data_IF_837821405733
#
_entry.id   IF_837821405733
#
_cell.length_a   1.000
_cell.length_b   1.000
_cell.length_c   1.000
_cell.angle_alpha   90.00
_cell.angle_beta   90.00
_cell.angle_gamma   90.00
#
_symmetry.space_group_name_H-M   'P 1'
#
loop_
_entity.id
_entity.type
_entity.pdbx_description
1 polymer ?
#
# COMPACT_ATOMS: atom_id res chain seq x y z
N UNK A 1 -16.41 -21.20 -38.12
CA UNK A 1 -15.16 -21.73 -39.13
C UNK A 1 -15.68 -21.29 -40.97
N UNK A 2 -14.51 -21.07 -41.23
CA UNK A 2 -15.21 -20.91 -43.12
C UNK A 2 -15.30 -22.30 -43.61
N UNK A 3 -15.86 -21.80 -45.19
CA UNK A 3 -16.38 -23.24 -45.40
C UNK A 3 -15.32 -24.12 -46.05
N UNK A 4 -14.49 -23.68 -46.45
CA UNK A 4 -13.40 -24.63 -47.28
C UNK A 4 -12.73 -25.30 -45.54
N UNK A 5 -12.51 -24.66 -44.42
CA UNK A 5 -12.30 -25.47 -43.66
C UNK A 5 -12.70 -26.59 -43.03
N UNK A 6 -14.04 -26.24 -42.99
CA UNK A 6 -15.08 -27.52 -42.94
C UNK A 6 -15.51 -28.77 -43.82
N UNK A 7 -15.01 -28.10 -45.14
CA UNK A 7 -15.31 -28.94 -46.11
C UNK A 7 -13.97 -30.03 -46.36
N UNK A 8 -12.45 -29.55 -45.59
CA UNK A 8 -11.42 -30.16 -45.19
C UNK A 8 -11.64 -31.33 -44.23
N UNK A 9 -12.48 -30.80 -43.27
CA UNK A 9 -12.84 -31.65 -42.07
C UNK A 9 -13.68 -32.95 -42.58
N UNK A 10 -14.58 -32.44 -43.48
CA UNK A 10 -15.73 -33.43 -43.97
C UNK A 10 -14.79 -34.75 -44.69
N UNK A 11 -13.83 -33.99 -45.61
CA UNK A 11 -13.01 -35.33 -46.45
C UNK A 11 -12.08 -35.75 -45.93
N UNK A 12 -11.74 -35.44 -44.67
CA UNK A 12 -10.41 -36.20 -43.42
C UNK A 12 -11.49 -36.90 -43.23
N UNK A 13 -12.73 -36.77 -42.72
CA UNK A 13 -13.63 -38.18 -41.94
C UNK A 13 -14.31 -39.07 -43.15
N UNK A 14 -13.74 -38.63 -44.40
CA UNK A 14 -14.28 -40.21 -45.33
C UNK A 14 -13.41 -40.21 -45.68
N UNK A 15 -11.88 -40.11 -45.82
CA UNK A 15 -10.99 -40.74 -45.69
C UNK A 15 -11.19 -41.64 -44.56
N UNK A 16 -10.94 -41.82 -43.56
CA UNK A 16 -11.22 -42.33 -42.26
C UNK A 16 -12.01 -43.76 -42.39
N UNK A 17 -13.68 -42.99 -43.12
CA UNK A 17 -14.70 -44.41 -43.52
C UNK A 17 -14.27 -45.15 -44.42
N UNK A 18 -13.40 -44.30 -45.40
CA UNK A 18 -12.75 -45.34 -46.69
C UNK A 18 -11.80 -46.05 -46.35
N UNK A 19 -11.15 -46.07 -45.20
CA UNK A 19 -10.17 -46.82 -44.91
C UNK A 19 -10.45 -47.93 -43.80
N UNK A 20 -11.59 -47.94 -43.57
CA UNK A 20 -12.36 -49.13 -42.78
C UNK A 20 -13.67 -49.49 -43.14
N UNK A 21 -13.88 -50.56 -44.43
CA UNK A 21 -14.76 -51.04 -45.02
C UNK A 21 -15.22 -52.17 -44.73
N UNK A 22 -16.50 -51.92 -43.66
CA UNK A 22 -17.60 -52.76 -42.98
C UNK A 22 -16.81 -52.92 -41.48
N UNK A 23 -16.40 -51.64 -40.98
CA UNK A 23 -16.31 -51.77 -39.55
C UNK A 23 -16.97 -50.66 -38.94
N UNK A 24 -17.30 -50.29 -38.07
CA UNK A 24 -18.12 -49.08 -37.12
C UNK A 24 -16.91 -47.99 -36.95
N UNK A 25 -17.11 -46.87 -37.66
CA UNK A 25 -16.16 -45.61 -37.69
C UNK A 25 -16.25 -44.86 -36.65
N UNK A 26 -17.36 -44.92 -35.76
CA UNK A 26 -18.10 -43.71 -34.82
C UNK A 26 -16.67 -43.35 -33.69
N UNK A 27 -16.61 -44.04 -33.27
CA UNK A 27 -15.66 -44.43 -32.36
C UNK A 27 -14.09 -43.66 -33.06
N UNK A 28 -13.90 -43.75 -34.32
CA UNK A 28 -12.58 -43.48 -34.71
C UNK A 28 -12.45 -42.23 -34.99
N UNK A 29 -13.46 -41.77 -35.88
CA UNK A 29 -14.16 -40.47 -35.67
C UNK A 29 -14.43 -39.52 -34.98
N UNK A 30 -14.75 -39.61 -33.59
CA UNK A 30 -14.90 -39.10 -32.29
C UNK A 30 -13.52 -38.76 -31.71
N UNK A 31 -12.85 -39.94 -32.09
CA UNK A 31 -11.08 -39.65 -31.35
C UNK A 31 -10.82 -38.87 -32.00
N UNK A 32 -10.45 -39.23 -33.58
CA UNK A 32 -9.90 -38.31 -34.71
C UNK A 32 -10.36 -36.42 -34.46
N UNK A 33 -11.82 -36.41 -34.28
CA UNK A 33 -11.75 -35.03 -33.44
C UNK A 33 -11.33 -34.52 -32.65
N UNK A 34 -11.08 -35.37 -31.54
CA UNK A 34 -10.78 -34.97 -30.14
C UNK A 34 -9.86 -34.48 -30.58
N UNK A 35 -8.91 -35.11 -30.68
CA UNK A 35 -7.29 -35.44 -30.93
C UNK A 35 -6.67 -34.59 -32.04
N UNK A 36 -6.59 -34.33 -33.46
CA UNK A 36 -6.50 -34.31 -34.19
C UNK A 36 -6.93 -33.34 -35.46
N UNK A 37 -7.90 -33.15 -34.99
CA UNK A 37 -8.90 -32.00 -35.60
C UNK A 37 -8.13 -30.58 -35.58
N UNK A 38 -7.49 -30.46 -34.24
CA UNK A 38 -7.18 -29.17 -34.54
C UNK A 38 -5.93 -28.45 -34.77
N UNK A 39 -4.93 -30.18 -35.15
CA UNK A 39 -4.17 -29.80 -36.14
C UNK A 39 -4.35 -29.57 -37.64
N UNK A 40 -5.35 -29.70 -37.68
CA UNK A 40 -5.92 -29.98 -39.69
C UNK A 40 -6.73 -28.44 -39.43
N UNK A 41 -7.37 -27.96 -38.44
CA UNK A 41 -8.05 -26.78 -38.33
C UNK A 41 -6.89 -25.67 -38.23
N UNK A 42 -5.74 -25.33 -38.41
CA UNK A 42 -4.25 -24.84 -38.61
C UNK A 42 -5.05 -23.46 -37.20
N UNK A 43 -5.34 -24.11 -36.29
CA UNK A 43 -5.68 -22.92 -35.04
C UNK A 43 -4.93 -22.92 -34.30
N UNK A 44 -3.65 -22.11 -34.97
CA UNK A 44 -2.40 -21.52 -34.27
C UNK A 44 -2.11 -21.00 -33.25
N UNK A 45 -3.46 -21.12 -32.56
CA UNK A 45 -3.05 -20.08 -31.00
C UNK A 45 -3.98 -18.82 -31.64
N UNK A 46 -4.47 -18.37 -33.21
CA UNK A 46 -5.25 -16.89 -33.30
C UNK A 46 -6.09 -17.61 -34.41
N UNK A 47 -7.35 -17.01 -33.83
CA UNK A 47 -7.98 -17.29 -34.63
C UNK A 47 -8.34 -16.18 -35.61
N UNK A 48 -8.51 -16.05 -36.95
CA UNK A 48 -8.78 -14.82 -37.92
C UNK A 48 -10.33 -14.71 -38.63
N UNK A 49 -11.31 -13.91 -37.56
CA UNK A 49 -12.33 -14.02 -38.04
C UNK A 49 -12.40 -13.09 -38.80
N UNK A 50 -12.44 -13.53 -40.30
CA UNK A 50 -13.13 -12.59 -41.78
C UNK A 50 -14.69 -12.56 -42.14
N UNK A 51 -15.36 -11.85 -42.67
CA UNK A 51 -16.24 -11.87 -42.94
C UNK A 51 -17.02 -13.22 -43.73
N UNK A 52 -18.27 -13.05 -43.41
CA UNK A 52 -19.21 -14.27 -43.77
C UNK A 52 -18.73 -14.39 -45.43
N UNK A 53 -18.19 -15.57 -45.90
CA UNK A 53 -18.14 -15.80 -47.73
C UNK A 53 -19.53 -16.50 -47.82
N UNK A 54 -20.85 -15.46 -48.47
CA UNK A 54 -21.55 -15.87 -49.02
C UNK A 54 -22.16 -17.04 -49.42
N UNK A 55 -21.10 -17.41 -50.66
CA UNK A 55 -20.98 -18.52 -51.47
C UNK A 55 -19.88 -19.26 -51.31
N UNK A 56 -19.57 -20.65 -50.52
CA UNK A 56 -19.26 -21.08 -51.05
C UNK A 56 -19.28 -23.09 -52.24
N UNK A 57 -18.25 -23.14 -53.07
CA UNK A 57 -19.69 -24.05 -53.65
C UNK A 57 -18.45 -25.33 -53.72
N UNK A 58 -18.46 -25.73 -52.64
CA UNK A 58 -17.82 -26.92 -52.01
C UNK A 58 -18.98 -28.21 -51.38
N UNK A 59 -18.20 -29.07 -50.61
CA UNK A 59 -19.14 -30.15 -49.79
C UNK A 59 -20.47 -29.35 -49.00
N UNK A 60 -21.34 -30.01 -49.54
CA UNK A 60 -22.99 -29.90 -49.33
C UNK A 60 -23.03 -29.98 -47.78
N UNK A 61 -22.31 -30.85 -47.12
CA UNK A 61 -22.44 -31.09 -46.03
C UNK A 61 -21.59 -30.13 -45.04
N UNK A 62 -20.70 -29.05 -45.38
CA UNK A 62 -19.75 -28.29 -45.24
C UNK A 62 -20.17 -26.59 -45.01
N UNK A 63 -21.52 -26.90 -43.95
CA UNK A 63 -22.50 -25.52 -43.53
C UNK A 63 -21.67 -24.78 -42.97
N UNK A 64 -21.29 -23.54 -43.60
CA UNK A 64 -20.46 -22.21 -42.65
C UNK A 64 -21.22 -21.43 -42.01
N UNK A 65 -20.87 -20.78 -41.01
CA UNK A 65 -20.79 -20.12 -39.97
C UNK A 65 -22.16 -20.29 -39.38
N UNK A 66 -23.12 -20.93 -38.84
CA UNK A 66 -25.02 -20.82 -38.61
C UNK A 66 -25.24 -19.89 -38.11
N UNK A 67 -24.27 -19.16 -37.01
CA UNK A 67 -24.24 -17.92 -35.79
C UNK A 67 -23.26 -16.65 -36.40
N UNK A 68 -24.01 -15.61 -36.03
CA UNK A 68 -23.35 -14.55 -36.34
C UNK A 68 -22.03 -14.12 -35.31
N UNK A 69 -20.81 -13.34 -35.83
CA UNK A 69 -19.81 -13.04 -35.16
C UNK A 69 -20.27 -12.27 -33.80
N UNK A 70 -21.09 -11.89 -34.26
CA UNK A 70 -21.66 -10.30 -32.89
C UNK A 70 -21.99 -11.32 -31.74
N UNK A 71 -22.71 -12.79 -32.00
CA UNK A 71 -22.88 -13.35 -30.88
C UNK A 71 -22.04 -13.98 -30.36
N UNK A 72 -21.65 -14.77 -31.23
CA UNK A 72 -20.46 -16.03 -31.09
C UNK A 72 -18.74 -15.54 -30.42
N UNK A 73 -18.67 -14.29 -31.17
CA UNK A 73 -17.14 -13.15 -30.01
C UNK A 73 -17.35 -13.43 -28.59
N UNK A 74 -18.55 -12.82 -28.15
CA UNK A 74 -19.08 -12.66 -26.73
C UNK A 74 -19.06 -14.01 -26.26
N UNK A 75 -19.95 -14.84 -26.85
CA UNK A 75 -19.70 -16.16 -25.64
C UNK A 75 -18.70 -16.48 -25.67
N UNK A 76 -17.47 -17.14 -26.50
CA UNK A 76 -15.93 -17.59 -26.97
C UNK A 76 -15.60 -17.02 -25.76
N UNK A 77 -15.65 -15.88 -25.84
CA UNK A 77 -14.91 -14.98 -24.51
C UNK A 77 -15.81 -14.90 -22.84
N UNK A 78 -16.89 -15.06 -22.62
CA UNK A 78 -17.46 -15.71 -21.73
C UNK A 78 -16.79 -17.05 -21.10
N UNK A 79 -16.95 -18.02 -22.35
CA UNK A 79 -16.40 -19.43 -22.38
C UNK A 79 -14.94 -19.57 -21.82
N UNK A 80 -14.30 -18.61 -22.25
CA UNK A 80 -12.67 -18.88 -21.87
C UNK A 80 -12.46 -18.49 -20.91
N UNK A 81 -13.09 -17.22 -20.40
CA UNK A 81 -13.22 -16.39 -19.09
C UNK A 81 -13.72 -17.17 -17.82
N UNK A 82 -14.27 -17.93 -18.31
CA UNK A 82 -15.39 -19.29 -17.07
C UNK A 82 -14.34 -19.73 -16.99
N UNK A 83 -14.00 -20.87 -18.06
CA UNK A 83 -12.33 -21.91 -18.24
C UNK A 83 -11.68 -21.08 -17.50
N UNK A 84 -10.76 -19.96 -17.02
CA UNK A 84 -9.74 -19.43 -16.45
C UNK A 84 -10.03 -19.44 -15.43
N UNK A 85 -11.45 -18.93 -15.11
CA UNK A 85 -11.71 -18.69 -13.58
C UNK A 85 -11.96 -20.40 -12.80
N UNK A 86 -12.55 -21.36 -13.63
CA UNK A 86 -12.67 -22.99 -13.31
C UNK A 86 -10.97 -23.14 -12.76
N UNK A 87 -10.35 -23.17 -13.93
CA UNK A 87 -8.71 -23.21 -13.60
C UNK A 87 -8.41 -22.34 -12.36
N UNK A 88 -8.19 -21.31 -12.12
CA UNK A 88 -7.60 -20.40 -10.80
C UNK A 88 -8.37 -21.29 -9.05
N UNK A 89 -9.79 -21.32 -9.56
CA UNK A 89 -10.46 -21.96 -8.21
C UNK A 89 -9.78 -23.67 -7.91
N UNK A 90 -9.35 -24.26 -8.85
CA UNK A 90 -8.46 -25.19 -8.45
C UNK A 90 -7.42 -25.48 -7.97
N UNK A 91 -6.49 -24.64 -8.68
CA UNK A 91 -5.28 -24.21 -8.77
C UNK A 91 -4.40 -23.79 -7.18
N UNK A 92 -3.31 -23.91 -7.00
CA UNK A 92 -3.04 -23.70 -5.65
C UNK A 92 -2.33 -22.47 -5.57
N UNK A 93 -2.95 -20.84 -5.02
CA UNK A 93 -2.19 -19.91 -4.77
C UNK A 93 -1.15 -19.27 -3.34
N UNK A 94 -0.28 -18.60 -3.86
CA UNK A 94 0.26 -18.76 -2.26
C UNK A 94 -0.36 -16.97 -1.76
N UNK A 95 -0.40 -16.51 -0.62
CA UNK A 95 -1.21 -15.78 0.28
C UNK A 95 -0.11 -15.01 0.52
N UNK A 96 0.34 -13.64 0.07
CA UNK A 96 1.39 -12.63 0.45
C UNK A 96 0.75 -12.02 1.87
N UNK A 97 -0.08 -12.53 3.06
CA UNK A 97 0.02 -12.34 4.26
C UNK A 97 0.29 -13.10 5.01
N UNK A 98 -0.06 -14.60 4.93
CA UNK A 98 0.20 -15.52 5.84
C UNK A 98 1.16 -16.49 4.95
N UNK A 99 1.72 -16.42 3.58
CA UNK A 99 2.68 -17.10 2.93
C UNK A 99 2.38 -18.64 3.04
N UNK A 100 1.25 -19.08 3.06
CA UNK A 100 0.32 -20.20 3.08
C UNK A 100 -0.02 -20.88 1.50
N UNK A 101 -0.22 -21.88 1.24
CA UNK A 101 -1.00 -22.35 -0.45
C UNK A 101 -2.12 -22.73 0.52
N UNK A 102 -3.37 -22.14 -0.89
CA UNK A 102 -4.48 -22.76 -0.74
C UNK A 102 -5.33 -22.42 -2.24
N UNK A 103 -6.36 -23.54 -2.15
CA UNK A 103 -6.90 -23.56 -3.65
C UNK A 103 -7.83 -22.08 -3.81
N UNK A 104 -7.73 -21.63 -5.16
CA UNK A 104 -8.56 -20.19 -5.35
C UNK A 104 -9.69 -20.03 -4.84
N UNK A 105 -10.56 -21.08 -4.65
CA UNK A 105 -11.59 -21.34 -3.99
C UNK A 105 -11.83 -20.63 -2.73
N UNK A 106 -10.58 -20.14 -1.88
CA UNK A 106 -10.26 -19.60 -0.86
C UNK A 106 -9.45 -18.47 -0.64
N UNK A 107 -9.56 -17.77 -1.93
CA UNK A 107 -8.88 -16.62 -2.10
C UNK A 107 -9.78 -15.49 -2.66
N UNK A 108 -9.73 -14.44 -2.42
CA UNK A 108 -10.44 -13.01 -2.80
C UNK A 108 -9.51 -12.09 -3.66
N UNK A 109 -10.16 -12.04 -4.97
CA UNK A 109 -9.51 -11.36 -6.03
C UNK A 109 -9.87 -9.72 -5.74
N UNK A 110 -8.99 -8.76 -5.48
CA UNK A 110 -9.30 -7.42 -5.23
C UNK A 110 -9.40 -6.47 -6.54
N UNK A 111 -10.05 -5.79 -6.98
CA UNK A 111 -9.93 -5.04 -8.34
C UNK A 111 -8.83 -4.36 -8.55
N UNK A 112 -7.79 -4.27 -7.48
CA UNK A 112 -6.26 -4.17 -8.02
C UNK A 112 -5.40 -5.45 -8.74
N UNK A 113 -6.02 -6.08 -9.00
CA UNK A 113 -6.03 -7.96 -9.19
C UNK A 113 -4.98 -8.69 -7.70
N UNK A 114 -4.99 -8.01 -6.73
CA UNK A 114 -3.79 -8.64 -5.89
C UNK A 114 -5.23 -9.65 -5.04
N UNK A 115 -4.30 -10.94 -4.52
CA UNK A 115 -4.76 -11.85 -4.53
C UNK A 115 -4.53 -12.32 -2.93
N UNK A 116 -5.81 -12.20 -1.70
CA UNK A 116 -5.07 -12.58 -0.66
C UNK A 116 -6.38 -13.85 0.03
N UNK A 117 -5.61 -14.68 1.20
CA UNK A 117 -6.61 -15.95 1.68
C UNK A 117 -7.69 -15.15 2.36
N UNK A 118 -8.92 -15.57 2.17
CA UNK A 118 -10.55 -15.37 2.54
C UNK A 118 -9.97 -14.99 4.42
N UNK A 119 -9.42 -15.87 5.43
CA UNK A 119 -9.01 -15.77 6.17
C UNK A 119 -8.27 -14.68 6.64
N UNK A 120 -7.18 -14.40 5.96
CA UNK A 120 -6.62 -13.18 6.30
C UNK A 120 -7.05 -11.56 5.95
N UNK A 121 -7.85 -12.12 5.06
CA UNK A 121 -8.66 -10.23 4.59
C UNK A 121 -9.99 -10.45 5.50
N UNK A 122 -10.34 -11.43 6.25
CA UNK A 122 -11.18 -11.46 7.29
C UNK A 122 -10.65 -10.87 8.93
N UNK A 123 -9.87 -11.29 9.01
CA UNK A 123 -9.08 -11.10 9.81
C UNK A 123 -8.48 -9.49 9.73
N UNK A 124 -8.31 -9.08 9.14
CA UNK A 124 -7.72 -7.86 8.40
C UNK A 124 -8.67 -6.92 8.75
N UNK A 125 -9.96 -7.24 7.94
CA UNK A 125 -11.23 -6.16 8.21
C UNK A 125 -12.04 -5.97 9.43
N UNK A 126 -11.73 -7.47 10.22
CA UNK A 126 -12.64 -7.41 11.41
C UNK A 126 -11.50 -6.13 12.60
N UNK A 127 -9.95 -6.58 12.75
CA UNK A 127 -9.25 -5.87 13.03
C UNK A 127 -9.55 -4.36 12.86
N UNK A 128 -9.47 -3.84 11.73
CA UNK A 128 -9.58 -2.17 11.59
C UNK A 128 -11.27 -1.69 12.01
N UNK A 129 -12.82 -2.74 12.23
CA UNK A 129 -14.23 -2.32 12.67
C UNK A 129 -13.63 -2.44 13.88
N UNK A 130 -12.93 -3.18 14.51
CA UNK A 130 -12.72 -3.31 15.82
C UNK A 130 -12.33 -2.26 16.93
N UNK A 131 -10.82 -1.52 15.89
CA UNK A 131 -10.41 -0.75 16.12
C UNK A 131 -10.76 1.02 15.70
N UNK A 132 -11.63 0.98 14.60
CA UNK A 132 -12.02 1.70 14.53
C UNK A 132 -11.46 2.86 12.91
N UNK A 133 -10.62 2.18 13.09
CA UNK A 133 -9.11 2.63 11.86
C UNK A 133 -9.74 2.26 10.27
N UNK A 134 -11.15 2.55 9.77
CA UNK A 134 -11.52 2.33 8.59
C UNK A 134 -10.81 3.33 7.04
N UNK A 135 -10.39 4.20 7.17
CA UNK A 135 -9.28 4.60 6.35
C UNK A 135 -7.96 3.53 6.23
N UNK A 136 -7.66 2.76 7.38
CA UNK A 136 -6.59 1.56 6.88
C UNK A 136 -7.30 0.52 6.36
N UNK A 137 -8.55 0.14 5.67
CA UNK A 137 -9.05 -1.02 4.98
C UNK A 137 -8.70 -0.67 3.93
N UNK A 138 -7.42 -0.41 3.16
CA UNK A 138 -7.08 -0.67 2.02
C UNK A 138 -6.37 -1.81 1.48
N UNK A 139 -6.12 -2.17 0.55
CA UNK A 139 -5.44 -4.08 -0.01
C UNK A 139 -3.78 -3.46 0.51
N UNK A 140 -3.41 -4.21 0.98
CA UNK A 140 -2.03 -4.56 1.96
C UNK A 140 -0.87 -4.28 0.83
N UNK A 141 -1.11 -4.49 -0.44
CA UNK A 141 0.01 -3.74 -1.49
C UNK A 141 0.21 -2.45 -1.27
N UNK A 142 1.29 -1.30 -1.09
CA UNK A 142 1.37 -0.16 -1.16
C UNK A 142 0.99 0.65 -2.09
N UNK A 143 0.17 0.11 -3.10
CA UNK A 143 0.01 0.69 -4.42
C UNK A 143 -1.41 1.14 -4.52
N UNK A 144 -2.73 0.51 -3.51
CA UNK A 144 -3.48 -0.26 -3.86
C UNK A 144 -4.23 0.63 -3.20
N UNK A 145 -5.92 0.64 -3.45
CA UNK A 145 -6.97 1.66 -2.73
C UNK A 145 -7.80 1.18 -2.16
N UNK A 146 -8.76 1.38 -1.31
CA UNK A 146 -9.83 1.03 -0.45
C UNK A 146 -10.07 -0.03 -1.30
N UNK A 147 -10.92 -1.67 0.00
CA UNK A 147 -11.74 -2.51 -0.44
C UNK A 147 -12.97 -2.02 -0.71
N UNK A 148 -13.86 -2.51 -1.32
CA UNK A 148 -15.23 -2.25 -1.83
C UNK A 148 -15.94 -2.62 -0.72
N UNK A 149 -16.97 -2.09 -0.92
CA UNK A 149 -17.89 -2.22 -0.27
C UNK A 149 -18.90 -3.87 -0.28
N UNK A 150 -18.77 -4.56 -1.10
CA UNK A 150 -19.70 -5.71 -2.01
C UNK A 150 -18.46 -6.61 -0.86
N UNK A 151 -17.25 -6.49 -0.97
CA UNK A 151 -16.38 -7.30 -0.60
C UNK A 151 -16.59 -7.53 1.11
N UNK A 152 -16.36 -6.25 1.82
CA UNK A 152 -16.99 -6.39 2.89
C UNK A 152 -17.98 -6.76 3.38
N UNK A 153 -19.32 -6.78 2.95
CA UNK A 153 -20.31 -7.49 3.10
C UNK A 153 -20.18 -8.91 3.04
N UNK A 154 -19.09 -9.64 2.57
CA UNK A 154 -19.16 -10.99 1.72
C UNK A 154 -17.78 -11.72 3.28
N UNK A 155 -17.06 -10.79 4.06
CA UNK A 155 -15.92 -10.85 4.94
C UNK A 155 -16.32 -10.69 6.45
N UNK A 156 -17.38 -9.94 6.15
CA UNK A 156 -17.49 -9.62 7.91
C UNK A 156 -19.17 -10.30 7.91
N UNK A 157 -19.46 -10.43 9.05
CA UNK A 157 -20.58 -10.73 9.93
C UNK A 157 -21.52 -9.65 9.69
N UNK A 158 -22.80 -9.91 9.84
CA UNK A 158 -24.00 -8.73 9.78
C UNK A 158 -23.92 -7.64 10.94
N UNK A 159 -23.51 -7.73 11.70
CA UNK A 159 -22.92 -7.22 13.25
C UNK A 159 -22.01 -6.13 13.06
N UNK A 160 -20.83 -6.86 12.67
CA UNK A 160 -19.85 -6.03 12.10
C UNK A 160 -19.41 -5.33 11.14
N UNK A 161 -20.41 -5.82 9.79
CA UNK A 161 -20.44 -4.77 9.12
C UNK A 161 -21.88 -3.62 9.30
N UNK A 162 -22.61 -3.63 10.27
CA UNK A 162 -23.62 -2.75 10.58
C UNK A 162 -22.44 -1.80 11.32
N UNK A 163 -22.00 -2.41 12.41
CA UNK A 163 -20.86 -1.63 13.15
C UNK A 163 -19.82 -0.51 11.95
N UNK A 164 -19.49 -1.58 11.04
CA UNK A 164 -18.47 -0.39 9.83
C UNK A 164 -19.28 0.61 9.75
N UNK A 165 -20.50 -0.06 8.47
CA UNK A 165 -21.54 0.99 8.32
C UNK A 165 -21.68 2.42 8.84
N UNK A 166 -21.29 2.10 10.45
CA UNK A 166 -22.11 3.05 11.32
C UNK A 166 -21.18 4.11 11.57
N UNK A 167 -19.82 3.54 11.32
CA UNK A 167 -18.72 4.51 11.93
C UNK A 167 -18.20 5.37 10.47
N UNK A 168 -18.59 4.17 9.34
CA UNK A 168 -18.25 5.05 7.94
C UNK A 168 -19.65 6.39 8.08
N UNK A 169 -20.49 6.42 8.06
CA UNK A 169 -21.25 6.86 8.31
C UNK A 169 -20.80 8.35 9.55
N UNK A 170 -20.24 7.90 10.68
CA UNK A 170 -20.06 9.12 11.67
C UNK A 170 -18.51 9.37 10.95
N UNK A 171 -17.72 8.72 10.51
CA UNK A 171 -16.48 9.67 10.06
C UNK A 171 -16.74 10.38 9.02
N UNK A 172 -17.87 9.89 8.13
CA UNK A 172 -17.72 10.91 6.63
C UNK A 172 -18.44 11.97 7.44
N UNK A 173 -19.28 12.16 8.04
CA UNK A 173 -20.52 13.40 9.02
C UNK A 173 -18.71 14.08 9.93
N UNK A 174 -18.02 13.65 9.83
CA UNK A 174 -16.82 14.16 11.26
C UNK A 174 -15.98 14.74 10.23
N UNK A 175 -16.18 14.23 8.87
CA UNK A 175 -14.91 14.55 7.81
C UNK A 175 -15.49 16.02 7.01
N UNK A 176 -16.78 16.21 7.36
CA UNK A 176 -17.73 17.78 7.03
C UNK A 176 -17.20 18.57 8.00
N UNK A 177 -17.14 19.70 7.09
CA UNK A 177 -17.09 20.78 8.43
C UNK A 177 -17.99 21.06 9.27
N UNK A 178 -18.32 20.13 10.14
CA UNK A 178 -19.67 20.45 10.54
C UNK A 178 -19.62 21.08 12.22
N UNK A 179 -19.72 22.41 12.17
CA UNK A 179 -19.20 22.57 13.60
C UNK A 179 -20.31 22.48 14.74
N UNK A 180 -19.85 22.38 15.68
CA UNK A 180 -20.63 22.12 17.16
C UNK A 180 -21.06 23.47 17.86
N UNK A 181 -22.45 23.74 17.87
CA UNK A 181 -22.70 24.68 18.84
C UNK A 181 -22.12 24.33 20.12
N UNK A 182 -21.21 25.57 20.67
CA UNK A 182 -20.64 25.65 21.78
C UNK A 182 -21.80 25.27 23.23
N UNK A 183 -23.66 25.94 22.86
CA UNK A 183 -24.33 25.84 23.83
C UNK A 183 -25.34 24.63 23.81
N UNK A 184 -25.31 24.02 22.63
CA UNK A 184 -26.33 23.06 22.59
C UNK A 184 -25.95 21.72 21.67
N UNK A 185 -24.70 21.82 21.39
CA UNK A 185 -23.76 20.76 21.06
C UNK A 185 -25.05 20.00 19.52
N UNK A 186 -25.68 20.84 18.81
CA UNK A 186 -25.86 20.68 18.07
C UNK A 186 -24.95 20.91 16.59
N UNK A 187 -24.98 20.25 15.55
CA UNK A 187 -24.03 20.56 14.36
C UNK A 187 -24.60 21.50 13.61
N UNK A 188 -23.83 22.47 13.20
CA UNK A 188 -24.43 23.24 12.89
C UNK A 188 -23.24 23.76 11.04
N UNK A 189 -23.81 24.13 10.62
CA UNK A 189 -22.98 24.44 8.97
C UNK A 189 -22.27 25.90 8.94
N UNK A 190 -20.82 25.42 8.98
CA UNK A 190 -19.76 27.27 8.66
C UNK A 190 -20.20 27.60 7.26
N UNK A 191 -20.23 28.48 7.23
CA UNK A 191 -19.84 29.30 6.37
C UNK A 191 -18.37 29.85 5.47
N UNK A 192 -17.68 30.20 4.27
CA UNK A 192 -16.78 30.52 4.22
C UNK A 192 -15.57 31.27 5.18
N UNK A 193 -16.85 32.12 5.42
CA UNK A 193 -15.62 33.39 6.63
C UNK A 193 -15.72 32.61 8.35
N UNK A 194 -15.81 31.08 8.33
CA UNK A 194 -15.95 30.49 9.70
C UNK A 194 -16.87 30.82 10.29
N UNK A 195 -17.96 31.55 9.80
CA UNK A 195 -19.20 31.58 10.65
C UNK A 195 -20.42 30.78 10.65
N UNK A 196 -20.73 30.30 12.01
CA UNK A 196 -21.71 28.86 11.94
C UNK A 196 -23.13 29.89 13.05
N UNK A 197 -24.00 29.66 12.61
CA UNK A 197 -24.96 29.95 13.10
C UNK A 197 -25.98 28.20 13.82
N UNK A 198 -26.16 27.88 14.88
CA UNK A 198 -26.91 27.40 15.46
C UNK A 198 -28.28 27.26 15.32
N UNK A 199 -28.90 26.53 14.75
CA UNK A 199 -30.67 26.20 14.52
C UNK A 199 -31.39 26.34 15.78
N UNK A 200 -31.17 25.91 16.53
CA UNK A 200 -31.48 25.78 17.53
C UNK A 200 -31.86 26.50 18.80
N UNK A 201 -31.00 27.38 19.20
CA UNK A 201 -30.58 28.12 19.63
C UNK A 201 -29.94 29.95 19.34
N UNK A 202 -29.88 29.95 18.00
CA UNK A 202 -29.45 31.39 16.69
C UNK A 202 -28.55 31.55 17.72
N UNK A 203 -27.57 31.12 18.15
CA UNK A 203 -25.83 31.57 18.63
C UNK A 203 -24.79 31.48 17.43
N UNK A 204 -24.65 32.46 17.40
CA UNK A 204 -23.54 33.40 16.14
C UNK A 204 -22.07 33.14 16.50
N UNK A 205 -21.95 32.14 15.83
CA UNK A 205 -20.33 31.75 16.77
C UNK A 205 -19.09 31.72 15.45
N UNK A 206 -17.82 31.70 15.83
CA UNK A 206 -16.85 31.78 14.91
C UNK A 206 -16.53 29.94 14.90
N UNK A 207 -16.23 29.03 14.04
CA UNK A 207 -16.61 27.77 13.93
C UNK A 207 -14.55 27.14 14.15
N UNK A 208 -13.72 28.24 14.40
CA UNK A 208 -12.57 27.43 14.73
C UNK A 208 -12.24 27.98 16.35
N UNK A 209 -12.56 29.22 16.64
CA UNK A 209 -12.37 29.50 18.10
C UNK A 209 -13.38 28.80 18.93
N UNK A 210 -14.48 29.02 18.63
CA UNK A 210 -16.21 28.39 19.25
C UNK A 210 -16.88 29.61 19.91
N UNK A 211 -15.78 30.79 20.01
CA UNK A 211 -16.17 32.14 20.67
C UNK A 211 -17.33 33.15 19.90
N UNK A 212 -17.65 34.23 20.37
CA UNK A 212 -18.71 35.17 18.97
C UNK A 212 -17.85 34.98 17.87
N UNK A 213 -18.45 35.18 17.04
CA UNK A 213 -17.87 35.40 15.35
C UNK A 213 -17.10 36.74 15.08
N UNK A 214 -16.78 36.85 14.51
CA UNK A 214 -15.45 38.08 14.91
C UNK A 214 -15.13 38.35 13.25
N UNK A 215 -15.69 38.97 12.14
CA UNK A 215 -15.35 39.25 11.18
C UNK A 215 -13.96 40.17 11.08
N UNK A 216 -13.62 39.62 10.04
CA UNK A 216 -12.14 40.00 9.60
C UNK A 216 -10.45 40.01 10.82
N UNK A 217 -10.91 39.32 11.68
CA UNK A 217 -10.22 39.46 12.77
C UNK A 217 -9.70 37.55 13.00
N UNK A 218 -8.49 37.67 13.45
CA UNK A 218 -7.66 36.00 13.45
C UNK A 218 -8.15 35.97 15.12
N UNK A 219 -8.71 34.23 15.26
CA UNK A 219 -8.92 34.06 16.38
C UNK A 219 -8.18 34.33 17.26
N UNK A 220 -8.41 34.47 18.70
CA UNK A 220 -7.49 35.05 19.45
C UNK A 220 -6.75 33.76 20.27
N UNK A 221 -5.51 33.59 20.04
CA UNK A 221 -4.98 32.46 20.72
C UNK A 221 -4.88 32.25 22.20
N UNK A 222 -4.62 31.20 22.56
CA UNK A 222 -5.00 30.82 24.21
C UNK A 222 -4.04 31.95 25.18
N UNK A 223 -3.02 32.20 24.56
CA UNK A 223 -2.13 33.34 25.15
C UNK A 223 -2.94 34.88 25.12
N UNK A 224 -3.22 35.11 23.83
CA UNK A 224 -3.63 36.58 24.49
C UNK A 224 -5.24 36.14 24.82
N UNK A 225 -5.95 35.03 24.87
CA UNK A 225 -7.64 35.22 25.88
C UNK A 225 -6.72 35.40 27.27
N UNK A 226 -5.86 34.97 27.63
CA UNK A 226 -5.08 35.01 28.73
C UNK A 226 -4.57 36.77 29.24
N UNK A 227 -3.88 36.84 28.48
CA UNK A 227 -3.50 38.63 28.31
C UNK A 227 -5.06 39.02 28.40
N UNK A 228 -5.83 39.20 28.23
CA UNK A 228 -7.29 39.98 28.02
C UNK A 228 -7.93 39.52 29.24
N UNK A 229 -7.91 38.48 29.98
CA UNK A 229 -8.81 38.27 31.46
C UNK A 229 -7.77 39.09 32.14
N UNK A 230 -6.62 38.70 31.97
CA UNK A 230 -5.16 39.72 33.32
C UNK A 230 -5.91 41.09 32.68
N UNK A 231 -6.20 42.10 31.40
CA UNK A 231 -6.52 43.56 31.73
C UNK A 231 -7.64 43.52 32.42
N UNK A 232 -8.71 42.41 32.60
CA UNK A 232 -10.31 42.65 32.69
C UNK A 232 -9.67 42.41 34.10
N UNK A 233 -8.86 42.19 34.90
CA UNK A 233 -9.03 42.22 36.41
C UNK A 233 -9.36 41.03 36.73
N UNK A 234 -9.62 39.87 36.14
CA UNK A 234 -10.32 38.85 36.69
C UNK A 234 -8.82 37.73 36.55
N UNK A 235 -8.12 37.49 36.99
CA UNK A 235 -6.92 36.77 37.26
C UNK A 235 -5.55 37.75 38.00
N UNK A 236 -4.70 36.95 39.24
CA UNK A 236 -3.83 37.57 39.28
C UNK A 236 -2.49 36.64 38.62
N UNK A 237 -1.56 37.27 38.47
CA UNK A 237 -0.23 37.05 37.71
C UNK A 237 0.41 35.72 37.78
N UNK A 238 0.01 35.30 39.19
CA UNK A 238 0.67 33.85 39.58
C UNK A 238 -0.40 32.96 38.95
N UNK A 239 -1.97 32.98 38.36
CA UNK A 239 -2.81 32.32 38.02
C UNK A 239 -2.59 32.03 36.19
N UNK A 240 -2.00 33.75 36.03
CA UNK A 240 -1.81 33.73 34.78
C UNK A 240 -0.38 32.89 34.20
N UNK A 241 0.61 32.99 34.81
CA UNK A 241 1.62 32.30 34.76
C UNK A 241 1.42 30.31 34.70
N UNK A 242 0.62 30.45 35.66
CA UNK A 242 0.78 29.07 35.60
C UNK A 242 -0.42 28.10 34.46
N UNK A 243 -1.77 28.97 34.12
CA UNK A 243 -2.52 28.71 32.90
C UNK A 243 -1.29 28.97 31.83
N UNK A 244 -0.40 29.51 31.90
CA UNK A 244 0.78 29.62 30.53
C UNK A 244 1.23 28.09 30.57
N UNK A 245 1.93 27.44 31.66
CA UNK A 245 2.80 26.80 31.72
C UNK A 245 1.64 25.62 31.35
N UNK A 246 0.52 25.23 31.60
CA UNK A 246 -0.67 24.36 31.74
C UNK A 246 -0.63 24.05 29.91
N UNK A 247 -0.83 25.08 29.25
CA UNK A 247 -1.30 25.21 28.22
C UNK A 247 0.53 24.81 27.19
N UNK A 248 1.43 25.06 27.54
CA UNK A 248 2.66 25.18 26.74
C UNK A 248 2.52 23.19 27.17
N UNK A 249 2.40 22.69 27.98
CA UNK A 249 2.69 21.25 28.44
C UNK A 249 1.55 20.46 27.75
N UNK A 250 -0.12 21.25 27.68
CA UNK A 250 -0.98 20.57 27.00
C UNK A 250 -0.59 20.25 25.63
N UNK A 251 0.44 21.71 25.07
CA UNK A 251 0.10 21.49 23.38
C UNK A 251 1.38 21.08 23.15
N UNK A 252 2.32 20.58 24.25
CA UNK A 252 3.74 20.07 23.78
C UNK A 252 3.58 18.81 23.03
N UNK A 253 2.57 18.11 22.97
CA UNK A 253 2.60 16.54 22.40
C UNK A 253 0.89 16.45 21.74
N UNK A 254 0.04 17.44 21.88
CA UNK A 254 -1.46 17.73 21.00
C UNK A 254 -1.31 18.90 19.96
N UNK A 255 -2.18 18.44 18.47
CA UNK A 255 -1.99 19.32 17.63
C UNK A 255 -3.22 18.84 16.90
N UNK A 256 -4.09 20.31 16.60
CA UNK A 256 -5.70 19.65 16.26
C UNK A 256 -5.21 19.51 14.62
N UNK A 257 -5.77 18.73 13.70
CA UNK A 257 -6.11 18.49 12.84
C UNK A 257 -6.71 19.70 12.05
N UNK A 258 -6.28 19.87 10.62
CA UNK A 258 -5.97 21.36 9.50
C UNK A 258 -7.74 21.03 9.10
N UNK A 259 -8.12 19.54 8.99
CA UNK A 259 -9.73 19.52 8.35
C UNK A 259 -10.43 19.15 9.05
N UNK A 260 -10.66 18.38 9.95
CA UNK A 260 -11.71 17.81 10.72
C UNK A 260 -11.34 18.56 12.30
N UNK A 261 -10.24 19.43 12.44
CA UNK A 261 -10.18 19.91 14.00
C UNK A 261 -10.08 19.31 15.00
N UNK A 262 -9.94 17.54 14.93
CA UNK A 262 -9.93 16.72 15.94
C UNK A 262 -8.44 16.61 16.53
N UNK A 263 -8.40 16.99 18.09
CA UNK A 263 -6.70 16.94 18.71
C UNK A 263 -6.68 15.51 18.10
N UNK A 264 -4.55 15.53 17.64
CA UNK A 264 -3.65 14.00 17.64
C UNK A 264 -2.45 14.54 18.55
N UNK A 265 -2.87 13.56 19.24
CA UNK A 265 -1.05 13.33 20.13
C UNK A 265 -0.49 12.72 19.52
N UNK A 266 1.14 12.93 18.96
CA UNK A 266 2.05 12.58 18.50
C UNK A 266 2.48 11.86 19.58
N UNK A 267 2.61 10.11 19.17
CA UNK A 267 3.00 8.91 20.02
C UNK A 267 4.84 8.88 19.83
N UNK A 268 4.96 8.73 18.23
CA UNK A 268 6.59 8.52 17.77
C UNK A 268 6.85 9.18 16.39
N UNK A 269 7.92 9.44 15.97
CA UNK A 269 8.50 9.74 14.79
C UNK A 269 8.45 10.49 14.02
N UNK A 270 8.30 10.84 12.35
CA UNK A 270 8.74 11.73 12.02
C UNK A 270 6.81 12.50 11.55
N UNK A 271 7.78 14.23 11.85
CA UNK A 271 6.61 15.69 11.84
C UNK A 271 5.51 14.88 11.09
N UNK A 272 5.96 14.17 9.62
CA UNK A 272 4.48 13.92 8.86
C UNK A 272 3.49 12.94 9.10
N UNK A 273 2.50 13.78 9.99
CA UNK A 273 1.29 13.11 10.65
C UNK A 273 0.09 12.31 9.26
N UNK A 274 -1.05 11.89 9.71
CA UNK A 274 -1.96 11.89 8.94
C UNK A 274 -3.18 11.48 9.88
N UNK A 275 -3.99 12.55 9.71
CA UNK A 275 -5.24 11.89 11.05
C UNK A 275 -6.00 10.88 10.45
N UNK A 276 -6.33 9.99 11.66
CA UNK A 276 -6.60 8.76 11.53
C UNK A 276 -8.30 8.71 11.44
N UNK A 277 -9.33 9.97 11.88
CA UNK A 277 -10.04 10.40 11.69
C UNK A 277 -10.61 11.15 10.00
N UNK A 278 -10.15 12.25 9.45
CA UNK A 278 -10.38 12.43 8.45
C UNK A 278 -9.13 11.88 7.45
N UNK A 279 -8.34 11.11 7.20
CA UNK A 279 -7.17 10.68 6.19
C UNK A 279 -6.43 12.40 5.90
N UNK A 280 -6.43 13.59 6.44
CA UNK A 280 -5.74 14.39 6.19
C UNK A 280 -3.98 14.63 6.11
N UNK A 281 -3.09 14.17 5.46
CA UNK A 281 -1.68 14.80 5.89
C UNK A 281 -1.24 16.00 6.45
N UNK A 282 -0.84 16.19 7.54
CA UNK A 282 -0.38 17.36 8.29
C UNK A 282 0.55 17.19 8.70
N UNK A 283 1.41 18.75 8.62
CA UNK A 283 2.52 18.60 9.64
C UNK A 283 2.22 19.20 11.09
N UNK A 284 2.95 18.20 12.13
CA UNK A 284 2.46 18.12 13.29
C UNK A 284 3.32 19.80 14.15
N UNK A 285 4.55 19.69 13.29
CA UNK A 285 5.37 20.80 13.95
C UNK A 285 4.49 22.41 13.41
N UNK A 286 3.97 22.03 12.60
CA UNK A 286 3.27 23.27 12.26
C UNK A 286 1.97 23.47 11.98
N UNK A 287 1.41 22.26 12.08
CA UNK A 287 -0.23 22.20 11.94
C UNK A 287 -1.06 21.99 10.43
N UNK A 288 -0.14 22.98 9.89
CA UNK A 288 -0.29 22.88 8.09
C UNK A 288 -0.81 21.52 7.73
N UNK A 289 -2.00 21.37 6.68
CA UNK A 289 -1.84 20.55 5.71
C UNK A 289 -1.17 20.20 4.27
N UNK A 290 -0.59 18.50 4.16
CA UNK A 290 0.02 18.85 3.32
C UNK A 290 -0.40 17.80 2.62
N UNK A 291 0.40 17.44 1.41
CA UNK A 291 0.02 16.21 0.53
C UNK A 291 1.54 15.38 0.11
N UNK A 292 2.63 15.52 0.87
CA UNK A 292 3.26 14.97 0.89
C UNK A 292 4.86 15.52 1.18
N UNK A 293 6.26 15.45 1.14
CA UNK A 293 7.44 15.43 2.06
C UNK A 293 7.70 16.91 1.06
N UNK A 294 7.54 17.74 -0.04
CA UNK A 294 7.94 18.71 -0.24
C UNK A 294 7.84 19.76 1.01
N UNK A 295 7.19 20.02 1.68
CA UNK A 295 6.97 21.11 3.09
C UNK A 295 8.25 20.73 3.89
N UNK A 296 8.72 19.49 3.86
CA UNK A 296 9.94 19.34 4.79
C UNK A 296 11.08 19.85 4.55
N UNK A 297 11.37 20.68 2.99
CA UNK A 297 12.37 21.61 2.53
C UNK A 297 12.63 22.59 3.82
N UNK A 298 11.36 23.41 3.81
CA UNK A 298 11.40 24.82 4.75
C UNK A 298 11.17 24.10 6.41
N UNK A 299 10.94 22.90 6.45
CA UNK A 299 9.97 22.28 8.09
C UNK A 299 10.85 20.98 8.28
N UNK A 300 11.07 21.26 9.57
CA UNK A 300 11.75 19.34 10.28
C UNK A 300 11.06 18.52 10.42
N UNK A 301 11.55 17.58 9.66
CA UNK A 301 10.97 16.26 9.40
C UNK A 301 10.93 15.92 10.48
N UNK A 302 11.85 15.58 11.58
CA UNK A 302 12.82 14.96 13.22
C UNK A 302 13.02 15.84 13.65
N UNK A 303 12.21 15.46 14.77
CA UNK A 303 13.14 16.40 16.11
C UNK A 303 14.06 15.75 16.55
N UNK A 304 15.22 16.33 17.18
CA UNK A 304 16.54 15.80 17.30
C UNK A 304 16.64 14.60 18.60
N UNK A 305 15.38 14.99 19.57
CA UNK A 305 15.43 13.95 20.18
C UNK A 305 14.79 12.35 19.73
N UNK A 306 14.42 12.51 18.30
CA UNK A 306 13.69 11.43 17.90
C UNK A 306 15.08 10.68 17.29
N UNK A 307 15.79 10.99 17.02
CA UNK A 307 17.15 10.30 16.16
C UNK A 307 18.30 9.30 17.12
N UNK A 308 17.89 9.98 18.33
CA UNK A 308 19.38 9.71 19.71
C UNK A 308 19.11 8.16 19.98
N UNK A 309 17.87 7.31 20.05
CA UNK A 309 17.68 6.04 19.86
C UNK A 309 18.28 5.27 19.04
N UNK A 310 17.94 5.72 17.54
CA UNK A 310 18.35 5.33 16.74
C UNK A 310 19.91 5.21 16.35
N UNK A 311 20.55 6.52 16.59
CA UNK A 311 21.74 6.60 16.36
C UNK A 311 22.72 5.90 17.14
N UNK A 312 22.21 5.43 18.70
CA UNK A 312 22.83 4.91 19.43
C UNK A 312 22.81 3.04 18.90
N UNK A 313 21.82 2.87 18.90
CA UNK A 313 21.50 1.66 17.92
C UNK A 313 22.78 1.57 16.85
N UNK A 314 22.98 2.55 15.79
CA UNK A 314 23.32 2.28 15.17
C UNK A 314 24.94 2.01 15.38
N UNK A 315 25.59 3.24 16.50
CA UNK A 315 26.67 2.95 17.72
C UNK A 315 27.06 1.56 17.57
N UNK A 316 26.09 0.88 18.45
CA UNK A 316 25.89 -0.46 19.13
C UNK A 316 25.85 -1.17 17.97
N UNK A 317 25.45 -1.30 16.55
CA UNK A 317 25.89 -2.42 15.18
C UNK A 317 27.15 -1.78 14.91
N UNK A 318 27.36 -1.08 15.14
CA UNK A 318 28.83 -0.36 14.02
C UNK A 318 30.09 -1.42 14.90
N UNK A 319 29.96 -1.07 16.81
CA UNK A 319 30.67 -1.76 17.14
C UNK A 319 31.26 -3.23 17.47
N UNK A 320 29.85 -4.02 17.61
CA UNK A 320 29.71 -5.12 17.13
C UNK A 320 29.81 -5.77 15.55
N UNK A 321 30.02 -5.04 14.53
CA UNK A 321 30.92 -5.47 13.22
C UNK A 321 31.99 -4.86 13.29
N UNK A 322 32.63 -4.53 14.37
CA UNK A 322 34.31 -4.24 14.04
C UNK A 322 34.82 -5.17 14.93
N UNK A 323 34.15 -5.81 16.09
CA UNK A 323 34.68 -6.51 16.90
C UNK A 323 34.53 -7.97 15.55
N UNK A 324 33.33 -8.57 15.31
CA UNK A 324 33.40 -9.56 14.70
C UNK A 324 34.36 -9.77 13.37
N UNK A 325 34.81 -8.75 12.83
CA UNK A 325 35.77 -8.98 11.55
C UNK A 325 37.52 -8.36 12.21
N UNK A 326 37.51 -8.13 13.15
CA UNK A 326 39.01 -8.80 14.27
C UNK A 326 38.95 -9.95 14.34
N UNK A 327 38.22 -10.95 14.60
CA UNK A 327 38.08 -12.33 15.19
C UNK A 327 38.29 -13.30 14.15
N UNK A 328 37.82 -12.95 12.76
CA UNK A 328 37.61 -13.71 11.55
C UNK A 328 39.42 -14.20 11.87
N UNK A 329 39.53 -15.64 11.64
CA UNK A 329 40.96 -15.77 11.30
C UNK A 329 41.56 -15.87 10.01
N UNK A 330 42.81 -16.04 10.05
CA UNK A 330 43.33 -14.99 8.75
C UNK A 330 43.06 -16.58 7.71
N UNK A 331 42.61 -16.12 6.27
CA UNK A 331 42.62 -17.37 4.87
C UNK A 331 40.84 -17.38 5.38
N UNK A 332 40.06 -16.44 6.15
CA UNK A 332 38.83 -16.40 6.23
C UNK A 332 38.19 -15.04 5.23
N UNK A 333 37.37 -15.75 4.24
CA UNK A 333 36.38 -14.66 3.15
C UNK A 333 35.71 -13.52 4.12
N UNK A 334 36.32 -12.39 3.69
CA UNK A 334 35.47 -10.99 4.15
C UNK A 334 35.33 -10.33 3.30
N UNK A 335 34.39 -9.46 2.92
CA UNK A 335 33.82 -8.10 2.31
C UNK A 335 34.87 -6.95 2.46
N UNK A 336 35.36 -6.77 1.05
CA UNK A 336 36.02 -5.37 0.83
C UNK A 336 35.53 -4.09 1.68
N UNK A 337 35.67 -3.23 2.90
CA UNK A 337 35.15 -2.16 2.98
C UNK A 337 34.58 -1.45 1.96
N UNK A 338 35.90 -1.23 0.38
CA UNK A 338 35.62 -0.14 -0.54
C UNK A 338 34.70 -0.67 -1.46
N UNK A 339 34.26 -1.68 -1.87
CA UNK A 339 34.25 -2.66 -3.04
C UNK A 339 32.76 -3.29 -2.98
N UNK A 340 32.97 -4.06 -1.46
CA UNK A 340 32.60 -5.04 -0.99
C UNK A 340 32.57 -5.86 -1.21
N UNK A 341 33.03 -6.58 -2.48
CA UNK A 341 33.86 -7.50 -3.41
C UNK A 341 34.27 -8.52 -2.02
N UNK A 342 33.94 -9.82 -2.35
CA UNK A 342 34.73 -10.69 -1.32
C UNK A 342 36.18 -11.17 -1.53
N UNK A 343 36.82 -10.88 -0.32
CA UNK A 343 38.27 -11.28 -0.36
C UNK A 343 38.77 -11.91 0.25
N UNK A 344 40.35 -12.45 0.80
CA UNK A 344 40.61 -12.87 1.68
C UNK A 344 41.43 -12.22 2.71
N UNK A 345 41.05 -12.83 4.02
CA UNK A 345 41.83 -11.87 4.90
C UNK A 345 43.55 -12.74 4.66
N UNK A 346 44.01 -12.05 4.13
CA UNK A 346 45.88 -12.25 4.08
C UNK A 346 46.55 -11.96 5.33
N UNK A 347 46.69 -10.87 6.21
CA UNK A 347 47.32 -10.87 7.24
C UNK A 347 46.00 -10.14 8.47
N UNK A 348 46.68 -10.33 9.51
CA UNK A 348 45.91 -10.19 10.77
C UNK A 348 45.68 -8.51 10.97
N UNK A 349 46.73 -7.18 10.36
CA UNK A 349 46.54 -6.40 10.44
C UNK A 349 45.80 -5.17 9.24
N UNK A 350 46.28 -5.74 8.48
CA UNK A 350 45.59 -5.53 7.08
C UNK A 350 44.78 -6.64 5.83
N UNK A 351 43.48 -6.20 5.25
CA UNK A 351 42.83 -6.82 4.48
C UNK A 351 43.48 -6.08 3.08
N UNK A 352 44.36 -6.34 2.38
CA UNK A 352 44.29 -6.59 0.97
C UNK A 352 43.08 -6.60 0.21
N UNK A 353 42.69 -5.99 -1.12
CA UNK A 353 41.19 -6.02 -2.27
C UNK A 353 41.87 -6.08 -3.26
N UNK A 354 42.47 -7.22 -4.17
CA UNK A 354 42.82 -7.07 -5.53
C UNK A 354 41.91 -6.65 -6.30
N UNK A 355 40.94 -6.34 -6.02
CA UNK A 355 39.94 -5.53 -7.22
C UNK A 355 39.89 -4.41 -6.89
N UNK A 356 39.61 -3.48 -5.81
CA UNK A 356 39.82 -2.42 -5.69
C UNK A 356 41.81 -1.43 -5.32
N UNK A 357 42.62 -2.51 -5.45
CA UNK A 357 43.90 -2.43 -5.29
C UNK A 357 44.10 -1.72 -3.96
N UNK A 358 43.17 -1.74 -2.93
CA UNK A 358 43.90 -0.86 -1.81
C UNK A 358 43.71 -2.11 -0.19
N UNK A 359 44.24 -1.86 0.51
CA UNK A 359 44.41 -2.00 2.06
C UNK A 359 43.13 -1.57 2.63
N UNK A 360 43.03 -2.38 3.64
CA UNK A 360 42.10 -1.79 4.71
C UNK A 360 42.33 -2.40 6.40
N UNK A 361 42.28 -1.41 6.78
CA UNK A 361 42.57 -1.79 8.50
C UNK A 361 41.76 -2.97 8.75
N UNK A 362 42.29 -3.82 9.16
CA UNK A 362 41.14 -5.25 10.09
C UNK A 362 40.61 -4.40 11.43
N UNK A 363 40.95 -3.29 11.84
CA UNK A 363 40.32 -2.66 12.95
C UNK A 363 39.17 -1.50 12.88
N UNK A 364 39.65 -0.87 12.21
CA UNK A 364 38.83 0.45 11.63
C UNK A 364 37.97 0.49 10.42
N UNK A 365 38.29 -0.03 9.69
CA UNK A 365 38.26 -0.18 8.12
C UNK A 365 38.48 0.79 7.31
N UNK A 366 39.40 1.91 7.91
CA UNK A 366 39.93 2.84 6.64
C UNK A 366 41.08 2.32 5.86
N UNK A 367 40.75 3.15 4.61
CA UNK A 367 41.11 2.43 3.70
C UNK A 367 42.73 3.06 3.54
N UNK A 368 43.65 2.35 3.12
CA UNK A 368 44.87 2.88 3.39
C UNK A 368 45.51 2.68 1.79
N UNK A 369 45.83 3.52 0.93
CA UNK A 369 46.47 3.69 -0.38
C UNK A 369 47.56 3.54 0.10
N UNK A 370 48.42 4.08 0.69
CA UNK A 370 49.78 4.65 0.35
C UNK A 370 51.01 3.67 1.62
N UNK A 371 51.86 2.98 0.93
CA UNK A 371 52.64 1.77 1.62
C UNK A 371 53.65 2.42 2.83
N UNK A 372 53.79 3.79 2.89
CA UNK A 372 54.78 4.47 3.61
C UNK A 372 54.09 4.95 5.44
N UNK A 373 52.14 4.34 4.52
CA UNK A 373 51.25 4.50 5.76
C UNK A 373 50.68 3.26 6.77
N UNK A 374 50.94 2.47 5.73
CA UNK A 374 50.71 0.53 6.17
C UNK A 374 51.65 0.27 7.51
N UNK A 375 52.83 1.18 7.58
CA UNK A 375 53.67 0.01 8.73
C UNK A 375 53.28 1.33 9.87
N UNK A 376 52.29 1.81 10.33
CA UNK A 376 52.20 2.76 11.68
C UNK A 376 50.53 2.80 12.25
N UNK A 377 50.14 2.75 11.13
CA UNK A 377 48.65 3.20 11.10
C UNK A 377 47.63 1.83 12.02
N UNK A 378 47.89 0.70 11.94
CA UNK A 378 47.16 -0.29 13.15
C UNK A 378 47.65 -0.07 14.22
N UNK A 379 46.81 0.00 15.49
CA UNK A 379 47.22 0.67 16.78
C UNK A 379 47.18 1.93 17.05
N UNK A 380 47.39 3.05 16.35
CA UNK A 380 48.01 4.18 16.34
C UNK A 380 46.66 4.66 17.15
N UNK A 381 46.85 5.79 17.68
CA UNK A 381 46.06 6.71 18.00
C UNK A 381 44.96 7.19 16.92
N UNK A 382 44.95 7.08 16.03
CA UNK A 382 44.24 7.74 14.39
C UNK A 382 43.70 6.52 14.06
N UNK A 383 43.92 4.92 14.50
CA UNK A 383 43.38 3.74 14.05
C UNK A 383 41.99 3.77 15.36
N UNK A 384 42.09 4.29 16.72
CA UNK A 384 41.05 4.01 17.65
C UNK A 384 40.14 5.36 17.45
N UNK A 385 40.81 6.18 17.12
CA UNK A 385 39.36 7.05 17.03
C UNK A 385 38.53 7.66 15.64
N UNK A 386 38.65 6.65 14.81
CA UNK A 386 37.93 6.35 13.72
C UNK A 386 36.39 5.54 13.53
#
# INVERSE_FOLDING_TARGET
MDGPDVSQLCEMLDTIWAEMPGQEVVYQWVEWIRYSSLANLWLDGKILLGPDIHRYNGDRRAISRSLSLESVIPSMLSYSSKKHYQAFLEDLHMCMICLNQWKGSNFIKLPCQHLYCVKCMETLCKMHVKEGTLFQLVCPDTKCTSIPHYLLKRLLSKEEFERWDRLALEKALDSMSDVYCPKCVVGCVEDEDNNAECPKCSFTFCGFCKELWHPGKQCLTPEQKLQRRRGSGRMTEREVAQELANIRELYKDVRVCPKCRIAIAKCEGCNKMVCGNCGQFFCFRCGKAICGYSHFTNCRLFEPHDMTDLDRQMDELQFGNQMRNQLKPVGAMVRCPRCREMTFKDDEKYIFCMVCAASSCTMCKRIITDRRMKSGHWGSSECYSS
#
